data_IF_523991337932
#
_entry.id   IF_523991337932
#
_cell.length_a   1.000
_cell.length_b   1.000
_cell.length_c   1.000
_cell.angle_alpha   90.00
_cell.angle_beta   90.00
_cell.angle_gamma   90.00
#
_symmetry.space_group_name_H-M   'P 1'
#
loop_
_entity.id
_entity.type
_entity.pdbx_description
1 polymer ?
#
# COMPACT_ATOMS: atom_id res chain seq x y z
N UNK A 1 12.29 -11.37 20.21
CA UNK A 1 12.43 -11.36 18.81
C UNK A 1 13.90 -11.16 18.39
N UNK A 2 14.83 -10.24 18.58
CA UNK A 2 15.91 -9.65 17.68
C UNK A 2 17.10 -10.23 18.20
N UNK A 3 17.67 -11.00 19.99
CA UNK A 3 18.21 -11.53 19.68
C UNK A 3 18.78 -12.42 19.52
N UNK A 4 17.72 -13.69 19.27
CA UNK A 4 18.04 -15.20 18.06
C UNK A 4 18.27 -14.91 16.82
N UNK A 5 17.86 -13.46 16.35
CA UNK A 5 17.75 -12.95 14.96
C UNK A 5 19.99 -12.52 14.78
N UNK A 6 20.55 -12.40 15.69
CA UNK A 6 21.45 -11.47 16.05
C UNK A 6 22.67 -12.75 16.06
N UNK A 7 22.38 -13.67 16.95
CA UNK A 7 23.14 -15.20 17.30
C UNK A 7 23.22 -16.05 15.60
N UNK A 8 22.12 -16.20 15.02
CA UNK A 8 22.04 -17.18 13.67
C UNK A 8 22.96 -16.69 12.63
N UNK A 9 23.17 -14.75 12.52
CA UNK A 9 23.71 -14.43 11.17
C UNK A 9 24.86 -14.32 11.83
N UNK A 10 25.43 -14.14 13.26
CA UNK A 10 26.73 -14.04 13.30
C UNK A 10 27.21 -15.44 13.24
N UNK A 11 27.05 -16.22 13.76
CA UNK A 11 27.23 -17.93 13.38
C UNK A 11 27.46 -18.06 11.85
N UNK A 12 26.37 -17.65 11.07
CA UNK A 12 26.49 -17.99 9.53
C UNK A 12 27.83 -16.77 9.38
N UNK A 13 28.20 -15.68 9.82
CA UNK A 13 29.70 -14.83 9.63
C UNK A 13 30.75 -15.81 10.19
N UNK A 14 30.81 -16.26 11.15
CA UNK A 14 31.95 -17.21 11.61
C UNK A 14 32.11 -18.15 10.39
N UNK A 15 31.13 -19.18 10.32
CA UNK A 15 31.33 -20.11 9.29
C UNK A 15 31.76 -19.87 7.71
N UNK A 16 31.35 -18.23 7.33
CA UNK A 16 31.72 -17.69 5.74
C UNK A 16 33.04 -17.48 6.58
N UNK A 17 33.61 -16.59 7.64
CA UNK A 17 35.30 -16.20 7.54
C UNK A 17 36.45 -17.90 7.74
N UNK A 18 35.88 -18.97 8.21
CA UNK A 18 36.42 -20.39 8.25
C UNK A 18 36.23 -20.26 6.70
N UNK A 19 35.14 -20.91 5.78
CA UNK A 19 35.04 -20.97 4.48
C UNK A 19 36.16 -20.04 3.27
N UNK A 20 36.22 -19.00 3.55
CA UNK A 20 36.96 -17.81 2.86
C UNK A 20 38.76 -18.33 3.19
N UNK A 21 39.21 -18.52 4.39
CA UNK A 21 40.41 -19.68 4.79
C UNK A 21 40.83 -20.54 4.38
N UNK A 22 39.57 -21.78 4.05
CA UNK A 22 39.94 -22.85 3.06
C UNK A 22 39.88 -22.76 1.82
N UNK A 23 39.23 -21.63 1.13
CA UNK A 23 39.47 -21.43 0.07
C UNK A 23 40.59 -20.79 -0.57
N UNK A 24 41.50 -20.18 0.04
CA UNK A 24 43.00 -19.37 -0.12
C UNK A 24 43.82 -20.49 0.13
N UNK A 25 43.73 -21.77 1.14
CA UNK A 25 44.42 -23.17 1.13
C UNK A 25 44.42 -23.73 -0.05
N UNK A 26 42.74 -23.99 -0.79
CA UNK A 26 42.71 -24.57 -1.74
C UNK A 26 42.96 -23.91 -3.27
N UNK A 27 43.65 -23.27 -3.63
CA UNK A 27 43.81 -22.49 -4.74
C UNK A 27 45.12 -22.74 -5.23
N UNK A 28 46.32 -23.69 -3.69
CA UNK A 28 47.25 -24.09 -4.73
C UNK A 28 47.29 -25.36 -4.94
N UNK A 29 45.86 -26.28 -4.81
CA UNK A 29 45.61 -27.64 -5.25
C UNK A 29 44.76 -27.95 -6.39
N UNK A 30 44.02 -26.58 -6.96
CA UNK A 30 43.20 -27.35 -8.39
C UNK A 30 43.24 -26.60 -9.83
N UNK A 31 44.29 -26.60 -10.18
CA UNK A 31 44.35 -27.01 -11.76
C UNK A 31 44.49 -28.15 -12.35
N UNK A 32 43.60 -28.82 -11.90
CA UNK A 32 42.82 -29.84 -12.63
C UNK A 32 41.47 -30.24 -12.59
N UNK A 33 40.60 -29.74 -13.79
CA UNK A 33 39.71 -30.62 -13.91
C UNK A 33 38.47 -29.84 -14.77
N UNK A 34 38.99 -29.44 -15.97
CA UNK A 34 37.68 -28.61 -17.12
C UNK A 34 37.06 -30.11 -17.12
N UNK A 35 35.62 -30.50 -17.27
CA UNK A 35 34.82 -30.96 -18.53
C UNK A 35 33.56 -31.18 -17.90
N UNK A 36 32.52 -31.30 -18.74
CA UNK A 36 31.01 -31.06 -18.40
C UNK A 36 30.43 -30.73 -17.37
N UNK A 37 28.87 -30.90 -18.24
CA UNK A 37 28.41 -30.12 -19.27
C UNK A 37 26.55 -29.61 -18.99
N UNK A 38 26.53 -28.86 -20.09
CA UNK A 38 25.02 -28.24 -20.32
C UNK A 38 23.70 -29.52 -19.71
N UNK A 39 22.77 -28.69 -19.09
CA UNK A 39 21.44 -28.85 -19.57
C UNK A 39 20.50 -28.63 -18.75
N UNK A 40 19.10 -27.94 -19.33
CA UNK A 40 18.60 -27.09 -19.08
C UNK A 40 17.35 -27.47 -17.97
N UNK A 41 16.97 -26.99 -16.81
CA UNK A 41 15.71 -26.83 -16.05
C UNK A 41 15.10 -25.55 -16.40
N UNK A 42 13.70 -25.75 -17.14
CA UNK A 42 13.14 -24.68 -16.33
C UNK A 42 11.82 -24.93 -15.88
N UNK A 43 11.79 -24.52 -14.48
CA UNK A 43 10.20 -24.38 -13.62
C UNK A 43 10.38 -25.24 -13.02
N UNK A 44 11.16 -25.45 -11.81
CA UNK A 44 11.56 -25.91 -10.11
C UNK A 44 11.67 -24.89 -9.39
N UNK A 45 10.72 -25.01 -8.19
CA UNK A 45 10.62 -24.11 -7.03
C UNK A 45 11.93 -24.32 -6.32
N UNK A 46 12.43 -23.53 -6.20
CA UNK A 46 13.72 -23.73 -5.71
C UNK A 46 13.62 -23.37 -4.10
N UNK A 47 13.43 -24.43 -3.47
CA UNK A 47 13.80 -24.72 -2.30
C UNK A 47 15.21 -24.39 -1.35
N UNK A 48 15.34 -23.00 -1.12
CA UNK A 48 16.62 -22.47 -0.24
C UNK A 48 16.95 -23.46 0.25
N UNK A 49 18.26 -24.06 0.00
CA UNK A 49 19.37 -25.04 0.69
C UNK A 49 19.95 -24.31 1.09
N UNK A 50 20.35 -24.19 2.58
CA UNK A 50 20.64 -23.65 3.86
C UNK A 50 22.00 -24.22 3.77
N UNK A 51 22.89 -24.62 2.67
CA UNK A 51 23.63 -25.40 3.11
C UNK A 51 25.43 -24.22 2.90
N UNK A 52 25.35 -23.27 2.14
CA UNK A 52 26.23 -21.96 1.95
C UNK A 52 25.63 -20.88 3.50
N UNK A 53 27.47 -20.54 4.13
CA UNK A 53 26.98 -19.19 4.87
C UNK A 53 26.23 -18.18 4.60
N UNK A 54 26.67 -17.68 3.26
CA UNK A 54 25.70 -16.35 2.54
C UNK A 54 24.06 -16.80 2.61
N UNK A 55 23.54 -17.91 1.98
CA UNK A 55 22.23 -18.17 1.82
C UNK A 55 21.78 -18.85 2.88
N UNK A 56 22.29 -19.01 4.13
CA UNK A 56 21.82 -18.93 5.12
C UNK A 56 21.63 -17.52 5.98
N UNK A 57 22.35 -16.65 5.56
CA UNK A 57 22.25 -14.94 6.14
C UNK A 57 20.71 -14.81 5.53
N UNK A 58 20.75 -14.64 4.24
CA UNK A 58 19.65 -14.60 3.32
C UNK A 58 18.54 -14.95 3.58
N UNK A 59 18.66 -16.34 3.24
CA UNK A 59 17.56 -17.19 4.35
C UNK A 59 16.86 -16.47 5.46
N UNK A 60 17.91 -16.25 6.56
CA UNK A 60 16.90 -15.74 7.74
C UNK A 60 16.77 -14.38 7.64
N UNK A 61 17.32 -13.52 6.77
CA UNK A 61 16.48 -12.22 6.82
C UNK A 61 14.97 -12.67 6.23
N UNK A 62 14.95 -13.26 5.50
CA UNK A 62 13.74 -13.24 4.60
C UNK A 62 12.74 -14.18 5.49
N UNK A 63 12.97 -14.76 6.02
CA UNK A 63 12.29 -15.33 7.80
C UNK A 63 11.86 -14.68 8.82
N UNK A 64 12.86 -13.53 8.98
CA UNK A 64 12.93 -12.65 10.68
C UNK A 64 11.74 -11.29 9.67
N UNK A 65 12.07 -10.70 8.24
CA UNK A 65 10.91 -9.91 7.79
C UNK A 65 9.71 -10.33 7.78
N UNK A 66 9.44 -11.84 7.11
CA UNK A 66 7.90 -12.13 7.09
C UNK A 66 7.24 -12.16 8.22
N UNK A 67 8.19 -12.91 9.78
CA UNK A 67 7.62 -13.22 10.72
C UNK A 67 7.58 -12.25 11.61
N UNK A 68 8.57 -10.97 11.18
CA UNK A 68 8.14 -9.56 12.18
C UNK A 68 6.74 -8.84 11.15
N UNK A 69 6.31 -9.14 10.05
CA UNK A 69 5.22 -8.48 9.53
C UNK A 69 5.63 -7.27 8.75
N UNK A 70 6.70 -7.90 7.95
CA UNK A 70 7.82 -6.29 6.83
C UNK A 70 7.00 -6.23 5.79
N UNK A 71 6.66 -5.01 5.32
CA UNK A 71 6.37 -4.99 3.88
C UNK A 71 7.67 -5.23 2.66
N UNK A 72 8.67 -4.48 3.25
CA UNK A 72 9.75 -4.22 2.62
C UNK A 72 11.08 -4.31 3.30
N UNK A 73 11.86 -4.98 2.73
CA UNK A 73 13.65 -5.44 3.29
C UNK A 73 14.32 -4.27 2.52
N UNK A 74 15.27 -3.40 2.86
CA UNK A 74 16.44 -2.72 2.54
C UNK A 74 17.94 -3.68 3.40
N UNK A 75 18.49 -3.32 1.80
CA UNK A 75 19.59 -4.16 2.24
C UNK A 75 20.63 -2.78 1.77
N UNK A 76 21.31 -1.93 2.58
CA UNK A 76 21.78 -1.00 2.46
C UNK A 76 23.44 -0.40 2.68
N UNK A 77 24.08 -0.35 1.92
CA UNK A 77 26.22 0.01 2.41
C UNK A 77 25.76 1.34 3.04
N UNK A 78 26.80 1.22 3.75
CA UNK A 78 26.79 2.56 5.14
C UNK A 78 28.17 2.61 5.54
N UNK A 79 29.17 3.15 4.46
CA UNK A 79 30.61 2.73 4.81
C UNK A 79 31.27 1.47 4.59
N UNK A 80 31.16 1.10 6.52
CA UNK A 80 32.31 -0.27 6.60
C UNK A 80 31.51 -1.19 7.09
N UNK A 81 30.07 -0.57 6.61
CA UNK A 81 29.02 -1.33 7.82
C UNK A 81 27.31 -1.76 5.98
N UNK A 82 26.95 -2.72 6.24
CA UNK A 82 25.65 -3.54 5.44
C UNK A 82 24.57 -3.04 6.59
N UNK A 83 23.47 -2.23 6.54
CA UNK A 83 22.23 -1.86 7.13
C UNK A 83 21.64 -2.54 6.50
N UNK A 84 21.11 -3.66 7.37
CA UNK A 84 19.65 -3.92 7.05
C UNK A 84 18.66 -3.32 7.76
N UNK A 85 17.64 -3.38 6.85
CA UNK A 85 16.51 -2.84 7.76
C UNK A 85 14.93 -2.78 6.95
N UNK A 86 14.20 -3.38 8.10
CA UNK A 86 12.84 -3.78 7.83
C UNK A 86 11.53 -2.53 7.78
N UNK A 87 10.98 -2.45 6.80
CA UNK A 87 9.86 -2.24 6.89
C UNK A 87 8.55 -2.29 7.54
N UNK A 88 8.02 -1.78 8.61
CA UNK A 88 6.85 -2.60 9.47
C UNK A 88 6.18 -1.37 9.99
N UNK A 89 4.65 -1.19 9.37
CA UNK A 89 3.35 -0.47 9.50
C UNK A 89 4.10 0.58 9.22
N UNK A 90 4.91 0.51 7.96
CA UNK A 90 5.19 2.19 7.10
C UNK A 90 6.45 2.27 7.82
N UNK A 91 6.83 2.40 8.77
CA UNK A 91 8.21 2.57 9.51
C UNK A 91 9.72 1.55 9.06
N UNK A 92 10.78 2.43 8.80
CA UNK A 92 12.14 1.45 8.78
C UNK A 92 12.60 1.62 9.81
N UNK A 93 12.51 0.65 10.30
CA UNK A 93 13.82 0.00 11.25
C UNK A 93 15.04 -0.80 10.99
N UNK A 94 15.75 -0.28 11.57
CA UNK A 94 17.08 -1.08 11.57
C UNK A 94 16.91 -2.14 12.20
N UNK A 95 16.93 -3.47 11.78
CA UNK A 95 16.96 -5.40 12.48
C UNK A 95 18.17 -5.82 12.23
N UNK A 96 19.68 -5.27 11.23
CA UNK A 96 21.00 -5.92 11.58
C UNK A 96 21.87 -5.00 11.10
N UNK A 97 22.87 -5.28 11.07
CA UNK A 97 24.03 -4.19 10.75
C UNK A 97 25.24 -5.85 10.61
N UNK A 98 25.48 -5.59 9.15
CA UNK A 98 26.12 -6.52 8.78
C UNK A 98 27.97 -6.42 8.14
N UNK A 99 28.88 -6.56 8.60
CA UNK A 99 30.34 -6.23 7.62
C UNK A 99 30.20 -6.21 6.16
N UNK A 100 30.81 -5.17 5.79
CA UNK A 100 31.03 -4.65 4.57
C UNK A 100 31.54 -5.51 3.18
N UNK A 101 31.53 -6.36 4.25
CA UNK A 101 32.90 -7.48 3.07
C UNK A 101 31.48 -9.26 2.58
N UNK A 102 30.74 -8.86 3.52
CA UNK A 102 29.63 -9.82 2.77
C UNK A 102 28.56 -9.15 2.16
N UNK A 103 28.69 -8.08 1.59
CA UNK A 103 27.54 -7.00 0.69
C UNK A 103 27.59 -7.82 -0.27
N UNK A 104 28.66 -7.88 -1.11
CA UNK A 104 28.98 -8.04 -2.38
C UNK A 104 28.36 -9.85 -2.68
N UNK A 105 28.29 -10.66 -1.59
CA UNK A 105 28.26 -12.09 -1.98
C UNK A 105 26.50 -12.12 -1.46
N UNK A 106 26.06 -11.21 -0.26
CA UNK A 106 24.58 -10.99 -0.04
C UNK A 106 23.96 -10.74 -1.29
N UNK A 107 24.51 -9.74 -2.08
CA UNK A 107 23.94 -8.86 -3.43
C UNK A 107 23.47 -10.37 -4.23
N UNK A 108 24.99 -10.89 -4.69
CA UNK A 108 24.82 -11.94 -5.79
C UNK A 108 23.81 -13.05 -5.98
N UNK A 109 24.01 -12.76 -4.25
CA UNK A 109 22.98 -14.61 -3.74
C UNK A 109 21.31 -14.05 -4.44
N UNK A 110 21.18 -12.62 -3.79
CA UNK A 110 19.76 -12.02 -4.32
C UNK A 110 19.69 -12.03 -5.67
N UNK A 111 20.43 -11.47 -6.42
CA UNK A 111 20.39 -11.60 -7.79
C UNK A 111 19.86 -12.86 -8.43
N UNK A 112 21.44 -14.13 -8.09
CA UNK A 112 21.17 -14.85 -8.74
C UNK A 112 19.65 -15.36 -8.33
N UNK A 113 19.03 -15.81 -7.46
CA UNK A 113 17.48 -15.83 -7.16
C UNK A 113 16.29 -15.05 -7.87
N UNK A 114 16.78 -14.22 -7.91
CA UNK A 114 15.73 -13.35 -8.84
C UNK A 114 16.03 -13.58 -10.19
N UNK A 115 16.87 -13.58 -10.94
CA UNK A 115 17.53 -13.80 -12.31
C UNK A 115 17.96 -12.59 -12.99
N UNK A 116 18.55 -12.24 -11.89
CA UNK A 116 19.60 -10.54 -12.25
C UNK A 116 20.61 -10.93 -12.75
N UNK A 117 21.11 -9.87 -13.41
CA UNK A 117 22.87 -10.21 -14.42
C UNK A 117 23.47 -9.84 -12.94
N UNK A 118 24.45 -10.78 -12.81
CA UNK A 118 25.89 -10.46 -11.33
C UNK A 118 26.70 -9.90 -12.04
N UNK A 119 27.29 -9.59 -13.04
CA UNK A 119 27.81 -8.64 -13.87
C UNK A 119 27.86 -7.54 -14.14
N UNK A 120 26.96 -6.79 -14.13
CA UNK A 120 25.59 -5.23 -13.97
C UNK A 120 26.05 -5.28 -12.91
N UNK A 121 26.24 -4.06 -12.44
CA UNK A 121 26.52 -3.41 -11.15
C UNK A 121 26.64 -2.12 -11.53
N UNK A 122 26.54 -2.06 -12.94
CA UNK A 122 26.36 0.42 -12.93
C UNK A 122 24.66 0.51 -13.23
N UNK A 123 23.75 -0.42 -13.38
CA UNK A 123 22.78 -0.22 -13.84
C UNK A 123 21.45 -0.64 -12.81
N UNK A 124 20.59 -0.14 -11.84
CA UNK A 124 19.57 -0.81 -11.62
C UNK A 124 18.85 -1.90 -12.20
N UNK A 125 18.34 -3.18 -11.64
CA UNK A 125 17.97 -3.47 -12.23
C UNK A 125 16.50 -4.48 -11.33
N UNK A 126 15.26 -5.05 -11.73
CA UNK A 126 14.16 -5.21 -11.33
C UNK A 126 14.66 -6.93 -11.51
N UNK A 127 13.87 -7.64 -10.27
CA UNK A 127 13.34 -8.96 -10.88
C UNK A 127 12.40 -9.08 -9.29
N UNK A 128 11.86 -10.55 -9.77
CA UNK A 128 10.80 -11.44 -8.68
C UNK A 128 11.62 -12.91 -8.43
N UNK A 129 10.83 -13.53 -7.27
CA UNK A 129 11.34 -14.88 -6.77
C UNK A 129 10.40 -15.22 -5.91
N UNK A 130 9.92 -16.79 -5.89
CA UNK A 130 9.33 -16.99 -4.35
C UNK A 130 10.14 -17.85 -3.85
N UNK A 131 10.11 -17.87 -2.44
CA UNK A 131 9.95 -18.67 -1.41
C UNK A 131 9.36 -19.13 -0.55
N UNK A 132 9.52 -20.55 -0.31
CA UNK A 132 8.74 -21.16 1.15
C UNK A 132 9.12 -20.25 2.08
N UNK A 133 8.52 -19.73 3.14
CA UNK A 133 8.82 -19.11 4.54
C UNK A 133 7.29 -19.69 5.39
N UNK A 134 7.58 -20.65 6.12
CA UNK A 134 6.74 -20.63 7.42
C UNK A 134 5.36 -21.77 6.86
N UNK A 135 6.41 -22.27 5.84
CA UNK A 135 5.39 -23.45 4.77
C UNK A 135 3.98 -22.46 4.09
N UNK A 136 4.23 -21.08 3.94
CA UNK A 136 3.76 -20.34 2.98
C UNK A 136 4.42 -19.94 1.87
N UNK A 137 3.77 -20.05 0.65
CA UNK A 137 4.58 -19.06 -0.53
C UNK A 137 4.43 -18.10 -0.59
N UNK A 138 5.92 -17.21 -0.58
CA UNK A 138 5.79 -15.89 -0.36
C UNK A 138 6.31 -15.49 -1.48
N UNK A 139 5.50 -14.22 -2.35
CA UNK A 139 6.48 -13.66 -3.38
C UNK A 139 7.52 -12.50 -2.96
N UNK A 140 8.35 -12.43 -3.69
CA UNK A 140 9.46 -11.14 -3.25
C UNK A 140 9.97 -10.23 -4.71
N UNK A 141 9.43 -9.16 -5.03
CA UNK A 141 9.92 -8.15 -5.87
C UNK A 141 10.98 -7.37 -5.30
N UNK A 142 12.27 -7.36 -6.18
CA UNK A 142 13.57 -7.43 -5.75
C UNK A 142 14.20 -6.06 -6.82
N UNK A 143 14.36 -4.83 -6.27
CA UNK A 143 15.06 -3.80 -7.06
C UNK A 143 16.59 -3.65 -6.74
N UNK A 144 17.26 -3.71 -7.46
CA UNK A 144 19.08 -3.36 -7.38
C UNK A 144 19.18 -1.86 -7.34
N UNK A 145 19.99 -1.04 -6.98
CA UNK A 145 20.43 0.20 -6.94
C UNK A 145 21.88 0.34 -6.77
N UNK A 146 22.40 1.08 -7.87
CA UNK A 146 23.59 1.87 -8.07
C UNK A 146 24.23 2.38 -6.94
N UNK A 147 25.28 2.48 -6.12
CA UNK A 147 25.71 3.61 -5.07
C UNK A 147 26.99 3.16 -5.15
N UNK A 148 27.47 4.48 -4.55
CA UNK A 148 29.13 4.72 -4.85
C UNK A 148 30.18 3.69 -3.60
N UNK A 149 29.19 2.92 -2.87
CA UNK A 149 30.05 1.79 -2.12
C UNK A 149 29.30 0.56 -1.98
N UNK A 150 28.96 0.22 -3.01
CA UNK A 150 27.83 -0.98 -3.43
C UNK A 150 26.71 -0.80 -3.95
N UNK A 151 26.19 -2.19 -4.37
CA UNK A 151 24.60 -1.95 -4.87
C UNK A 151 23.62 -2.20 -3.33
N UNK A 152 22.64 -1.26 -3.18
CA UNK A 152 21.57 -1.21 -2.50
C UNK A 152 20.48 -2.11 -2.87
N UNK A 153 20.19 -2.89 -2.15
CA UNK A 153 18.98 -4.19 -2.63
C UNK A 153 17.81 -3.46 -1.92
N UNK A 154 16.74 -3.25 -2.52
CA UNK A 154 15.03 -2.91 -1.75
C UNK A 154 14.41 -4.65 -2.37
N UNK A 155 13.78 -5.27 -1.06
CA UNK A 155 12.56 -6.43 -1.77
C UNK A 155 11.49 -5.68 -0.63
N UNK A 156 10.09 -5.89 -1.90
CA UNK A 156 8.75 -5.38 -1.47
C UNK A 156 8.20 -6.89 -0.98
N UNK A 157 7.66 -7.45 0.23
CA UNK A 157 7.25 -8.55 0.72
C UNK A 157 5.65 -9.16 0.10
N UNK A 158 5.41 -9.82 -1.10
CA UNK A 158 3.92 -10.20 -1.02
C UNK A 158 3.90 -11.10 -0.75
N UNK A 159 3.12 -11.77 0.41
CA UNK A 159 2.09 -12.75 1.01
C UNK A 159 0.80 -12.86 0.91
N UNK A 160 0.58 -13.90 -0.24
CA UNK A 160 -0.91 -14.13 -0.74
C UNK A 160 -1.77 -14.64 0.16
N UNK A 161 -0.69 -14.59 1.47
CA UNK A 161 -2.19 -15.30 2.70
C UNK A 161 -2.28 -14.03 3.43
N UNK A 162 -2.17 -13.16 3.01
CA UNK A 162 -2.83 -12.13 3.86
C UNK A 162 -4.09 -11.90 3.18
N UNK A 163 -4.35 -12.23 2.18
CA UNK A 163 -5.20 -12.34 1.33
C UNK A 163 -6.32 -10.71 1.18
N UNK A 164 -7.15 -10.75 0.01
CA UNK A 164 -7.99 -9.77 0.35
C UNK A 164 -8.92 -9.05 1.68
N UNK A 165 -8.62 -8.42 2.39
CA UNK A 165 -9.11 -7.73 3.25
C UNK A 165 -10.87 -7.78 3.19
N UNK A 166 -11.85 -8.06 4.56
CA UNK A 166 -12.99 -7.75 3.97
C UNK A 166 -13.06 -6.31 3.72
N UNK A 167 -14.15 -5.94 3.68
CA UNK A 167 -14.65 -4.17 3.81
C UNK A 167 -14.35 -3.97 4.62
N UNK A 168 -15.45 -4.54 6.01
CA UNK A 168 -15.45 -4.32 7.40
C UNK A 168 -14.33 -3.97 8.12
N UNK A 169 -13.32 -4.48 7.96
CA UNK A 169 -12.05 -4.96 8.59
C UNK A 169 -11.01 -3.83 7.85
N UNK A 170 -11.10 -3.24 6.75
CA UNK A 170 -10.35 -1.61 6.31
C UNK A 170 -10.22 -0.61 7.16
N UNK A 171 -11.25 -0.24 7.87
CA UNK A 171 -11.80 0.71 8.92
C UNK A 171 -12.78 1.96 8.43
N UNK A 172 -13.87 1.59 7.43
CA UNK A 172 -14.53 2.45 7.24
C UNK A 172 -15.67 2.46 8.29
N UNK A 173 -16.28 3.51 8.61
CA UNK A 173 -17.71 3.34 9.32
C UNK A 173 -18.86 2.47 8.64
N UNK A 174 -19.62 2.61 9.40
CA UNK A 174 -21.21 2.01 9.03
C UNK A 174 -21.33 2.78 8.05
N UNK A 175 -21.34 3.90 8.14
CA UNK A 175 -22.03 4.76 7.33
C UNK A 175 -21.36 4.66 5.97
N UNK A 176 -19.88 4.72 5.58
CA UNK A 176 -19.33 4.36 4.31
C UNK A 176 -19.15 3.25 4.09
N UNK A 177 -19.53 2.12 5.04
CA UNK A 177 -19.74 0.75 4.29
C UNK A 177 -21.31 0.79 3.79
N UNK A 178 -22.31 1.45 4.25
CA UNK A 178 -23.61 2.04 3.68
C UNK A 178 -23.45 2.73 2.07
N UNK A 179 -22.68 3.56 2.22
CA UNK A 179 -22.65 4.06 0.71
C UNK A 179 -22.12 3.29 -0.08
N UNK A 180 -20.35 2.53 0.15
CA UNK A 180 -20.14 1.41 -1.14
C UNK A 180 -20.78 0.40 -1.30
N UNK A 181 -21.29 0.12 -0.16
CA UNK A 181 -22.53 -1.29 -0.58
C UNK A 181 -23.84 -0.88 -1.44
N UNK A 182 -24.24 0.15 -1.63
CA UNK A 182 -25.49 0.64 -2.73
C UNK A 182 -24.87 1.56 -3.81
N UNK A 183 -23.56 1.57 -3.50
CA UNK A 183 -22.50 1.76 -5.02
C UNK A 183 -22.23 0.31 -5.73
N UNK A 184 -21.85 -1.01 -5.03
CA UNK A 184 -21.77 -2.01 -5.75
C UNK A 184 -22.84 -2.78 -6.42
N UNK A 185 -24.14 -2.38 -5.98
CA UNK A 185 -25.12 -2.93 -6.15
C UNK A 185 -26.00 -2.09 -7.33
N UNK A 186 -25.20 -1.20 -7.75
CA UNK A 186 -25.78 -0.19 -9.00
C UNK A 186 -25.06 -1.32 -10.07
N UNK A 187 -26.12 -1.70 -11.18
CA UNK A 187 -25.73 -2.23 -12.59
C UNK A 187 -24.71 -1.61 -13.54
N UNK A 188 -24.41 -0.53 -13.51
CA UNK A 188 -23.25 0.46 -14.12
C UNK A 188 -22.90 1.48 -13.21
N UNK A 189 -21.65 2.10 -13.75
CA UNK A 189 -21.50 3.57 -12.42
C UNK A 189 -19.76 3.54 -12.72
N UNK A 190 -19.25 4.15 -12.53
CA UNK A 190 -17.70 4.77 -11.96
C UNK A 190 -17.57 4.88 -10.22
N UNK A 191 -17.01 4.19 -9.69
CA UNK A 191 -16.31 4.49 -8.50
C UNK A 191 -15.00 4.39 -8.56
N UNK A 192 -14.70 5.37 -7.82
CA UNK A 192 -13.54 6.52 -7.61
C UNK A 192 -12.58 6.06 -6.32
N UNK A 193 -11.18 6.08 -6.21
CA UNK A 193 -10.91 6.10 -4.84
C UNK A 193 -8.84 6.65 -4.87
N UNK A 194 -9.31 7.61 -4.35
CA UNK A 194 -8.34 8.65 -4.40
C UNK A 194 -7.35 8.84 -3.07
N UNK A 195 -6.06 8.95 -3.43
CA UNK A 195 -5.23 9.07 -2.31
C UNK A 195 -3.47 8.94 -2.79
N UNK A 196 -2.55 9.41 -2.03
CA UNK A 196 -1.18 9.15 -2.42
C UNK A 196 -0.95 7.12 -2.71
N UNK A 197 0.41 7.22 -2.85
CA UNK A 197 1.11 5.33 -3.10
C UNK A 197 1.56 4.60 -1.32
N UNK A 198 0.73 3.67 -1.43
CA UNK A 198 0.51 3.26 0.22
C UNK A 198 -0.34 3.60 1.39
N UNK A 199 -1.81 4.47 0.01
CA UNK A 199 -2.49 4.77 1.47
C UNK A 199 -3.81 3.16 1.28
N UNK A 200 -3.81 2.65 0.37
CA UNK A 200 -3.92 1.35 0.92
C UNK A 200 -5.58 1.58 -0.61
N UNK A 201 -5.09 1.99 -1.54
CA UNK A 201 -6.10 2.00 -2.26
C UNK A 201 -6.47 0.97 -3.29
N UNK A 202 -5.56 -0.19 -3.64
CA UNK A 202 -5.31 -1.70 -4.11
C UNK A 202 -6.33 -2.34 -2.94
N UNK A 203 -6.01 -2.48 -2.04
CA UNK A 203 -6.43 -3.11 -0.72
C UNK A 203 -7.83 -2.94 -0.79
N UNK A 204 -8.32 -1.95 -1.02
CA UNK A 204 -9.78 -1.42 -1.07
C UNK A 204 -10.55 -1.82 -1.69
N UNK A 205 -9.79 -1.49 -3.85
CA UNK A 205 -10.71 -2.24 -4.70
C UNK A 205 -10.49 -3.67 -4.62
N UNK A 206 -9.91 -4.51 -3.99
CA UNK A 206 -10.02 -5.46 -4.05
C UNK A 206 -11.25 -6.67 -2.93
N UNK A 207 -10.59 -5.67 -1.32
CA UNK A 207 -12.13 -5.58 -0.72
C UNK A 207 -13.50 -5.50 -1.59
N UNK A 208 -13.65 -4.28 -2.21
CA UNK A 208 -14.85 -3.99 -3.08
C UNK A 208 -15.38 -5.25 -4.12
N UNK A 209 -13.84 -5.68 -4.73
CA UNK A 209 -14.68 -6.92 -5.78
C UNK A 209 -14.67 -8.29 -4.90
N UNK A 210 -14.72 -8.55 -3.32
CA UNK A 210 -14.98 -9.49 -2.48
C UNK A 210 -16.16 -9.74 -2.40
N UNK A 211 -16.83 -8.27 -2.50
CA UNK A 211 -18.19 -8.39 -1.82
C UNK A 211 -19.56 -8.50 -3.47
N UNK A 212 -18.74 -8.38 -4.53
CA UNK A 212 -19.75 -8.28 -5.43
C UNK A 212 -19.65 -10.13 -6.00
N UNK A 213 -21.10 -10.06 -6.54
CA UNK A 213 -21.02 -11.86 -7.10
C UNK A 213 -20.55 -12.19 -8.23
N UNK A 214 -18.86 -12.56 -8.14
CA UNK A 214 -18.24 -13.08 -8.62
C UNK A 214 -18.73 -14.66 -9.81
N UNK A 215 -19.35 -15.02 -9.34
CA UNK A 215 -19.89 -16.26 -10.21
C UNK A 215 -20.79 -16.38 -10.62
N UNK A 216 -21.64 -14.78 -10.49
CA UNK A 216 -22.62 -14.97 -11.71
C UNK A 216 -22.05 -13.34 -12.76
N UNK A 217 -21.03 -12.79 -12.87
CA UNK A 217 -20.28 -11.60 -13.03
C UNK A 217 -19.16 -12.17 -13.70
N UNK A 218 -18.80 -11.40 -14.76
CA UNK A 218 -17.68 -11.74 -15.38
C UNK A 218 -16.93 -10.20 -14.92
N UNK A 219 -16.37 -10.33 -13.75
CA UNK A 219 -14.94 -9.56 -13.68
C UNK A 219 -13.55 -9.63 -14.26
N UNK A 220 -12.95 -8.16 -14.58
CA UNK A 220 -12.35 -8.56 -15.45
C UNK A 220 -11.16 -7.06 -15.05
N UNK A 221 -9.76 -7.65 -14.58
CA UNK A 221 -8.80 -6.06 -13.83
C UNK A 221 -7.91 -6.28 -14.64
N UNK A 222 -7.37 -4.79 -15.11
CA UNK A 222 -6.36 -4.12 -15.32
C UNK A 222 -5.16 -3.72 -14.52
N UNK A 223 -3.86 -4.46 -13.81
CA UNK A 223 -3.27 -3.82 -13.11
C UNK A 223 -1.62 -3.48 -13.44
N UNK A 224 -1.55 -2.58 -12.86
CA UNK A 224 0.11 -2.56 -12.66
C UNK A 224 1.01 -2.31 -10.88
N UNK A 225 1.42 -3.92 -10.98
CA UNK A 225 1.18 -4.93 -11.25
C UNK A 225 -0.16 -5.50 -10.46
N UNK A 226 -0.37 -7.02 -11.07
CA UNK A 226 -1.18 -7.60 -10.11
C UNK A 226 -0.78 -7.79 -9.01
N UNK A 227 -1.05 -7.26 -7.82
CA UNK A 227 -0.60 -7.26 -6.36
C UNK A 227 -0.77 -8.99 -5.27
N UNK A 228 -2.39 -9.31 -5.87
CA UNK A 228 -2.83 -10.70 -5.76
C UNK A 228 -3.67 -11.02 -6.64
N UNK A 229 -3.68 -12.83 -6.76
CA UNK A 229 -4.82 -13.83 -7.38
C UNK A 229 -6.30 -13.36 -6.36
N UNK A 230 -6.86 -12.92 -7.22
CA UNK A 230 -8.53 -13.30 -6.38
C UNK A 230 -9.28 -14.21 -7.17
N UNK A 231 -9.39 -14.66 -6.68
CA UNK A 231 -10.43 -16.18 -7.53
C UNK A 231 -11.70 -15.36 -7.80
N UNK A 232 -12.03 -16.13 -8.79
CA UNK A 232 -13.48 -15.62 -9.79
C UNK A 232 -12.98 -13.99 -10.36
N UNK A 233 -11.94 -13.73 -10.56
CA UNK A 233 -11.71 -12.26 -11.51
C UNK A 233 -10.54 -12.88 -12.54
N UNK A 234 -10.86 -11.78 -13.61
CA UNK A 234 -9.94 -12.00 -14.91
C UNK A 234 -9.05 -10.78 -14.29
N UNK A 235 -7.66 -11.56 -14.14
CA UNK A 235 -6.69 -10.00 -13.85
C UNK A 235 -5.97 -10.03 -14.81
N UNK A 236 -5.39 -9.50 -15.66
CA UNK A 236 -4.68 -8.93 -16.92
C UNK A 236 -3.34 -7.74 -16.05
N UNK A 237 -1.82 -7.64 -16.11
CA UNK A 237 -1.34 -6.91 -15.51
C UNK A 237 -0.71 -6.19 -17.32
N UNK A 238 -0.47 -5.03 -16.91
CA UNK A 238 0.30 -3.95 -18.22
C UNK A 238 1.48 -4.34 -18.47
N UNK A 239 1.90 -4.04 -19.25
CA UNK A 239 3.53 -3.91 -20.14
C UNK A 239 3.87 -2.77 -20.99
N UNK A 240 3.96 -1.71 -20.47
CA UNK A 240 3.77 -0.48 -21.04
C UNK A 240 4.87 -0.96 -22.46
N UNK A 241 6.36 -1.57 -22.26
CA UNK A 241 7.23 -1.39 -22.66
C UNK A 241 7.11 -2.42 -24.58
N UNK A 242 5.92 -3.18 -24.01
CA UNK A 242 5.14 -3.84 -25.37
C UNK A 242 4.39 -2.89 -25.61
N UNK A 243 3.80 -2.15 -25.29
CA UNK A 243 2.86 -1.32 -25.99
C UNK A 243 1.09 -1.67 -25.25
N UNK A 244 0.91 -2.78 -24.35
CA UNK A 244 0.39 -2.87 -23.27
C UNK A 244 -0.03 -2.26 -22.36
N UNK A 245 -0.50 -1.17 -22.19
CA UNK A 245 -1.36 0.28 -21.32
C UNK A 245 -2.34 0.22 -20.57
N UNK A 246 -2.85 0.39 -19.95
CA UNK A 246 -3.81 0.40 -19.33
C UNK A 246 -5.41 1.15 -20.30
N UNK A 247 -5.02 2.31 -21.83
CA UNK A 247 -6.31 2.08 -22.89
C UNK A 247 -5.98 1.83 -23.35
N UNK A 248 -5.26 0.64 -24.18
CA UNK A 248 -4.80 -0.56 -25.09
C UNK A 248 -5.64 -1.43 -24.25
N UNK A 249 -5.88 -1.95 -23.08
CA UNK A 249 -5.93 -2.68 -22.32
C UNK A 249 -7.28 -2.65 -21.55
N UNK A 250 -7.86 -1.70 -21.88
CA UNK A 250 -9.54 -1.69 -21.35
C UNK A 250 -10.13 -1.75 -22.73
N UNK A 251 -9.59 -0.90 -24.02
CA UNK A 251 -10.28 -1.59 -25.61
C UNK A 251 -9.87 -2.99 -25.38
N UNK A 252 -9.38 -3.41 -25.09
CA UNK A 252 -9.79 -5.28 -25.28
C UNK A 252 -10.61 -5.64 -24.24
N UNK A 253 -10.83 -5.35 -22.97
CA UNK A 253 -11.46 -5.61 -21.77
C UNK A 253 -13.19 -5.59 -22.40
N UNK A 254 -13.57 -4.01 -22.81
CA UNK A 254 -14.31 -4.10 -23.75
C UNK A 254 -15.15 -5.01 -24.55
N UNK A 255 -14.15 -5.67 -25.18
CA UNK A 255 -14.82 -6.77 -26.31
C UNK A 255 -14.77 -8.52 -25.66
N UNK A 256 -14.66 -8.65 -24.32
CA UNK A 256 -14.54 -9.37 -23.31
C UNK A 256 -16.02 -9.81 -22.45
N UNK A 257 -17.07 -8.58 -22.95
CA UNK A 257 -18.25 -9.09 -22.15
C UNK A 257 -18.21 -9.01 -20.76
N UNK A 258 -17.73 -8.00 -20.30
CA UNK A 258 -17.19 -7.40 -19.09
C UNK A 258 -18.48 -6.80 -18.31
N UNK A 259 -18.90 -7.70 -16.62
CA UNK A 259 -20.25 -6.67 -16.10
C UNK A 259 -19.44 -5.86 -15.13
N UNK A 260 -18.30 -5.89 -14.79
CA UNK A 260 -17.49 -5.04 -13.44
C UNK A 260 -15.90 -5.00 -14.10
N UNK A 261 -15.35 -3.97 -14.20
CA UNK A 261 -13.97 -3.92 -14.48
C UNK A 261 -13.44 -2.94 -13.64
N UNK A 262 -12.33 -3.36 -13.17
CA UNK A 262 -11.45 -2.68 -12.39
C UNK A 262 -10.01 -2.41 -13.35
N UNK A 263 -10.20 -1.15 -13.12
CA UNK A 263 -8.32 -0.38 -13.95
C UNK A 263 -7.71 0.16 -13.29
N UNK A 264 -6.53 0.05 -12.66
CA UNK A 264 -5.81 -0.10 -11.72
C UNK A 264 -5.63 1.50 -10.98
N UNK A 265 -5.46 2.32 -12.47
CA UNK A 265 -4.82 3.55 -12.04
C UNK A 265 -5.51 4.43 -13.37
N UNK A 266 -5.68 5.30 -13.14
CA UNK A 266 -6.63 6.68 -14.11
C UNK A 266 -5.21 7.53 -14.02
N UNK A 267 -4.07 7.47 -15.04
CA UNK A 267 -3.19 8.49 -15.11
C UNK A 267 -2.93 9.70 -16.13
N UNK A 268 -3.75 9.29 -17.07
CA UNK A 268 -3.82 10.03 -18.69
C UNK A 268 -5.40 10.19 -18.96
N UNK A 269 -5.52 11.35 -19.58
CA UNK A 269 -7.10 11.81 -20.57
C UNK A 269 -7.88 10.59 -21.06
N UNK A 270 -6.41 9.30 -21.85
CA UNK A 270 -7.35 8.11 -22.82
C UNK A 270 -7.78 7.18 -21.84
N UNK A 271 -7.24 6.91 -20.46
CA UNK A 271 -7.64 5.82 -19.84
C UNK A 271 -9.06 6.91 -18.99
N UNK A 272 -9.12 7.67 -18.82
CA UNK A 272 -10.28 8.39 -17.87
C UNK A 272 -11.46 8.22 -19.04
N UNK A 273 -11.02 8.61 -20.36
CA UNK A 273 -12.25 8.77 -21.26
C UNK A 273 -12.95 7.17 -21.38
N UNK A 274 -11.96 6.34 -21.19
CA UNK A 274 -12.16 4.79 -21.50
C UNK A 274 -13.07 4.35 -20.51
N UNK A 275 -12.46 4.77 -19.23
CA UNK A 275 -13.60 4.28 -18.08
C UNK A 275 -14.48 4.95 -17.88
N UNK A 276 -14.77 6.55 -18.31
CA UNK A 276 -15.51 7.15 -18.43
C UNK A 276 -16.93 6.29 -19.23
N UNK A 277 -16.75 6.25 -20.62
CA UNK A 277 -17.29 5.61 -21.32
C UNK A 277 -17.76 4.16 -20.89
N UNK A 278 -16.78 3.41 -20.32
CA UNK A 278 -17.54 2.18 -20.19
C UNK A 278 -18.33 2.16 -18.98
N UNK A 279 -18.36 2.85 -18.13
CA UNK A 279 -19.49 3.60 -16.98
C UNK A 279 -20.77 3.64 -17.56
N UNK A 280 -20.92 4.70 -18.61
CA UNK A 280 -21.96 5.19 -19.59
C UNK A 280 -22.20 4.15 -20.32
N UNK A 281 -21.77 3.26 -21.25
CA UNK A 281 -22.53 1.98 -21.71
C UNK A 281 -22.86 0.87 -20.60
N UNK A 282 -23.26 0.91 -19.69
CA UNK A 282 -23.80 -0.24 -18.70
C UNK A 282 -22.55 -1.26 -17.95
N UNK A 283 -21.34 -0.67 -17.63
CA UNK A 283 -20.80 -1.40 -17.04
C UNK A 283 -20.04 -0.70 -15.77
N UNK A 284 -20.03 -1.71 -14.60
CA UNK A 284 -19.33 -1.14 -13.32
C UNK A 284 -17.86 -0.98 -13.29
N UNK A 285 -17.29 0.14 -13.27
CA UNK A 285 -16.12 0.41 -13.55
C UNK A 285 -15.62 0.80 -11.82
N UNK A 286 -14.38 0.04 -11.40
CA UNK A 286 -13.38 0.64 -10.23
C UNK A 286 -12.33 1.13 -10.56
N UNK A 287 -11.98 2.05 -10.27
CA UNK A 287 -10.77 3.13 -10.61
C UNK A 287 -9.61 3.64 -9.92
N UNK A 288 -8.84 3.98 -9.22
CA UNK A 288 -7.77 4.99 -8.64
C UNK A 288 -7.52 5.83 -9.56
N UNK A 289 -7.39 7.14 -8.51
CA UNK A 289 -7.32 8.52 -9.27
C UNK A 289 -6.03 9.14 -7.65
N UNK A 290 -4.93 10.18 -8.42
CA UNK A 290 -4.37 10.64 -7.76
C UNK A 290 -5.01 12.05 -6.82
N UNK A 291 -5.52 12.44 -5.95
CA UNK A 291 -6.02 13.70 -5.43
C UNK A 291 -5.36 13.17 -3.57
N UNK A 292 -6.01 14.61 -3.28
CA UNK A 292 -5.73 14.87 -1.66
C UNK A 292 -6.69 14.30 -1.18
N UNK A 293 -8.07 14.95 -1.64
CA UNK A 293 -8.94 15.27 -0.94
C UNK A 293 -10.27 14.00 -2.68
N UNK A 294 -11.56 13.45 -1.25
CA UNK A 294 -12.50 13.13 -2.15
C UNK A 294 -12.97 14.30 -2.99
N UNK A 295 -13.39 15.21 -2.48
CA UNK A 295 -13.78 16.65 -3.57
C UNK A 295 -12.75 17.03 -4.43
N UNK A 296 -11.85 17.05 -4.40
CA UNK A 296 -10.65 17.35 -5.42
C UNK A 296 -10.45 16.05 -6.68
N UNK A 297 -10.98 14.99 -6.17
CA UNK A 297 -11.50 13.76 -7.72
C UNK A 297 -11.84 14.60 -9.08
N UNK A 298 -13.30 14.94 -8.75
CA UNK A 298 -14.07 15.95 -9.72
C UNK A 298 -13.42 17.14 -10.30
N UNK A 299 -12.86 17.73 -10.12
CA UNK A 299 -11.80 18.94 -10.73
C UNK A 299 -10.41 18.41 -10.90
N UNK A 300 -10.38 17.35 -10.80
CA UNK A 300 -9.24 16.31 -11.43
C UNK A 300 -9.63 15.76 -13.01
N UNK A 301 -11.10 15.21 -12.72
CA UNK A 301 -11.21 14.56 -13.89
C UNK A 301 -11.90 15.84 -15.04
N UNK A 302 -11.86 16.72 -14.43
CA UNK A 302 -12.43 18.25 -15.66
C UNK A 302 -10.84 18.17 -16.23
N UNK A 303 -9.75 18.44 -15.10
CA UNK A 303 -8.76 19.28 -15.88
C UNK A 303 -7.90 18.17 -16.50
N UNK A 304 -8.15 16.76 -16.40
CA UNK A 304 -7.76 15.54 -17.26
C UNK A 304 -8.60 16.17 -18.61
N UNK A 305 -9.42 16.87 -18.74
CA UNK A 305 -10.32 17.05 -20.44
C UNK A 305 -11.11 16.07 -20.19
N UNK A 306 -11.93 15.74 -19.49
CA UNK A 306 -13.27 14.48 -18.93
C UNK A 306 -14.22 15.65 -19.33
N UNK A 307 -15.66 15.59 -20.02
CA UNK A 307 -16.70 16.58 -19.92
C UNK A 307 -17.89 16.09 -18.75
N UNK A 308 -17.72 17.26 -18.10
CA UNK A 308 -19.06 17.49 -16.61
C UNK A 308 -19.83 16.50 -17.31
N UNK A 309 -20.60 16.78 -18.42
CA UNK A 309 -21.65 16.10 -18.91
C UNK A 309 -21.81 14.41 -18.92
N UNK A 310 -20.52 14.34 -19.33
CA UNK A 310 -20.39 12.92 -19.10
C UNK A 310 -20.20 11.91 -17.71
N UNK A 311 -19.03 13.13 -16.47
CA UNK A 311 -18.98 12.58 -15.19
C UNK A 311 -20.03 12.50 -14.56
N UNK A 312 -21.48 13.40 -14.57
CA UNK A 312 -22.61 13.75 -13.96
C UNK A 312 -22.42 12.41 -13.37
N UNK A 313 -23.41 11.86 -14.72
CA UNK A 313 -23.97 10.31 -15.35
C UNK A 313 -23.71 9.16 -14.43
N UNK A 314 -22.05 9.52 -14.84
CA UNK A 314 -21.15 8.06 -14.59
C UNK A 314 -20.67 8.07 -13.40
N UNK A 315 -20.34 9.13 -12.11
CA UNK A 315 -19.78 8.89 -10.86
C UNK A 315 -20.72 8.57 -10.32
N UNK A 316 -20.41 7.42 -9.51
CA UNK A 316 -21.49 7.07 -8.39
C UNK A 316 -21.15 7.52 -6.76
N UNK A 317 -19.56 6.64 -6.56
CA UNK A 317 -19.01 7.08 -5.02
C UNK A 317 -17.40 7.66 -5.43
N UNK A 318 -17.28 8.37 -4.82
CA UNK A 318 -15.13 9.01 -3.99
C UNK A 318 -15.47 8.61 -3.05
N UNK A 319 -14.16 7.98 -2.54
CA UNK A 319 -13.13 7.77 -1.75
C UNK A 319 -12.24 8.68 -1.50
N UNK A 320 -11.28 8.83 -0.46
CA UNK A 320 -9.99 9.26 -0.80
C UNK A 320 -9.83 8.84 0.87
N UNK A 321 -8.46 8.15 0.74
CA UNK A 321 -7.41 7.54 1.44
C UNK A 321 -6.64 7.62 2.29
N UNK A 322 -6.18 7.59 3.21
CA UNK A 322 -4.57 7.66 3.65
C UNK A 322 -4.74 6.13 4.88
N UNK A 323 -3.60 5.91 5.38
CA UNK A 323 -3.52 5.04 6.54
C UNK A 323 -2.75 5.54 7.44
N UNK A 324 -3.08 5.75 8.35
CA UNK A 324 -2.91 5.92 9.88
C UNK A 324 -2.39 4.63 10.96
N UNK A 325 -1.28 4.81 11.54
CA UNK A 325 -0.97 3.80 12.73
C UNK A 325 -2.10 3.29 13.85
N UNK A 326 -2.42 2.28 14.12
CA UNK A 326 -3.02 1.85 15.15
C UNK A 326 -3.09 1.79 16.64
N UNK A 327 -3.61 1.89 17.59
CA UNK A 327 -3.18 1.89 18.99
C UNK A 327 -2.77 0.12 19.21
N UNK A 328 -1.76 -0.32 20.06
CA UNK A 328 -2.08 -1.58 20.32
C UNK A 328 -3.45 -1.99 20.99
N UNK A 329 -3.70 -2.89 21.42
CA UNK A 329 -5.05 -3.71 21.55
C UNK A 329 -4.87 -3.35 23.31
N UNK A 330 -5.50 -2.29 24.15
CA UNK A 330 -5.94 -1.97 25.38
C UNK A 330 -4.31 -1.72 26.17
N UNK A 331 -4.10 -0.82 24.69
CA UNK A 331 -2.82 0.29 25.29
C UNK A 331 -3.48 1.73 24.73
N UNK A 332 -2.92 2.94 24.97
CA UNK A 332 -3.58 4.34 25.03
C UNK A 332 -3.26 4.97 26.26
N UNK A 333 -3.14 6.32 26.68
CA UNK A 333 -3.46 6.91 27.51
C UNK A 333 -4.21 7.85 27.24
N UNK A 334 -5.79 7.89 27.79
CA UNK A 334 -6.52 8.68 28.08
C UNK A 334 -6.15 10.46 27.87
N UNK A 335 -6.35 11.04 27.63
CA UNK A 335 -6.16 12.85 26.75
C UNK A 335 -7.60 13.11 27.06
N UNK A 336 -8.04 13.80 28.41
CA UNK A 336 -9.24 14.22 28.06
C UNK A 336 -9.74 15.89 27.56
N UNK A 337 -10.81 16.14 26.89
CA UNK A 337 -10.97 16.61 25.83
C UNK A 337 -11.24 18.54 26.89
N UNK A 338 -10.55 18.81 26.89
CA UNK A 338 -10.87 20.07 27.85
C UNK A 338 -9.60 21.70 26.96
N UNK A 339 -9.71 22.60 27.70
CA UNK A 339 -8.82 23.32 27.08
C UNK A 339 -9.09 23.65 25.81
N UNK A 340 -7.97 24.16 24.93
CA UNK A 340 -7.55 24.48 23.69
C UNK A 340 -7.93 23.27 23.19
N UNK A 341 -7.81 21.29 23.29
CA UNK A 341 -8.09 20.72 22.73
C UNK A 341 -9.51 20.36 22.31
N UNK A 342 -10.47 21.09 23.23
CA UNK A 342 -12.13 21.16 23.46
C UNK A 342 -12.47 21.85 21.93
N UNK A 343 -11.89 23.42 22.13
CA UNK A 343 -12.04 24.65 20.96
C UNK A 343 -11.84 24.09 19.64
N UNK A 344 -9.94 23.50 19.45
CA UNK A 344 -9.83 22.97 18.46
C UNK A 344 -10.63 21.76 17.70
N UNK A 345 -11.25 20.90 18.88
CA UNK A 345 -12.39 20.13 18.38
C UNK A 345 -13.76 20.45 17.97
N UNK A 346 -13.99 21.64 18.36
CA UNK A 346 -14.76 22.28 17.48
C UNK A 346 -15.10 23.50 16.82
N UNK A 347 -13.95 24.23 16.51
CA UNK A 347 -13.76 24.42 15.51
C UNK A 347 -13.64 23.67 14.50
N UNK A 348 -12.84 22.53 14.43
CA UNK A 348 -12.56 21.29 13.12
C UNK A 348 -13.90 20.87 12.53
N UNK A 349 -15.16 20.67 13.07
CA UNK A 349 -16.10 20.30 12.99
C UNK A 349 -17.28 21.39 13.32
N UNK A 350 -17.15 22.63 13.18
CA UNK A 350 -17.91 23.67 12.90
C UNK A 350 -18.93 23.56 11.95
N UNK A 351 -18.41 23.38 10.65
CA UNK A 351 -19.04 23.40 9.07
C UNK A 351 -20.20 21.83 9.40
N UNK A 352 -19.75 21.23 9.92
CA UNK A 352 -20.25 19.64 9.82
C UNK A 352 -21.84 20.17 10.93
N UNK A 353 -23.25 19.36 9.89
CA UNK A 353 -24.63 19.23 10.54
C UNK A 353 -24.93 18.33 12.18
N UNK A 354 -25.76 19.49 12.50
CA UNK A 354 -25.57 18.88 14.12
C UNK A 354 -26.00 17.65 13.80
N UNK A 355 -27.04 17.04 12.80
CA UNK A 355 -27.49 15.54 13.70
C UNK A 355 -25.93 14.51 13.26
N UNK A 356 -24.80 14.68 13.01
CA UNK A 356 -23.76 14.35 12.44
C UNK A 356 -22.60 14.46 13.64
N UNK A 357 -23.10 15.46 14.77
CA UNK A 357 -21.87 15.58 15.78
C UNK A 357 -22.28 14.80 16.77
N UNK A 358 -23.24 14.35 17.06
CA UNK A 358 -23.68 13.42 18.07
C UNK A 358 -22.72 12.65 18.98
N UNK A 359 -21.83 11.82 18.50
CA UNK A 359 -20.34 11.23 18.91
C UNK A 359 -19.76 12.00 19.67
N UNK A 360 -19.62 12.98 18.81
CA UNK A 360 -18.34 13.96 19.04
C UNK A 360 -19.06 15.08 20.12
N UNK A 361 -20.49 15.63 20.16
CA UNK A 361 -20.59 15.68 21.77
C UNK A 361 -20.57 15.32 22.32
N UNK A 362 -20.37 14.01 22.65
CA UNK A 362 -20.89 12.81 23.57
C UNK A 362 -19.26 12.43 24.03
N UNK A 363 -18.30 12.79 23.43
CA UNK A 363 -16.75 12.31 23.92
C UNK A 363 -16.14 13.59 24.81
N UNK A 364 -15.36 12.29 25.61
CA UNK A 364 -15.18 12.47 26.80
C UNK A 364 -13.31 12.74 26.98
N UNK A 365 -13.02 11.76 26.07
CA UNK A 365 -11.56 11.90 25.99
C UNK A 365 -11.08 11.23 24.52
N UNK A 366 -9.71 11.71 23.98
CA UNK A 366 -9.22 10.75 23.14
C UNK A 366 -8.04 10.20 23.79
N UNK A 367 -7.30 9.56 22.96
CA UNK A 367 -6.11 8.48 23.55
C UNK A 367 -4.90 8.84 22.49
N UNK A 368 -3.79 9.29 23.37
CA UNK A 368 -2.22 8.97 23.11
C UNK A 368 -1.55 7.86 23.12
N UNK A 369 -0.56 8.02 22.39
CA UNK A 369 0.31 6.72 22.21
C UNK A 369 0.77 6.46 23.64
N UNK A 370 0.46 5.28 24.47
CA UNK A 370 1.73 4.57 25.70
C UNK A 370 2.58 3.63 25.35
N UNK A 371 3.23 3.55 25.18
CA UNK A 371 4.68 2.38 24.95
C UNK A 371 4.23 1.59 26.05
N UNK A 372 4.01 0.18 25.96
CA UNK A 372 4.07 -0.80 27.04
C UNK A 372 5.03 -1.93 26.17
N UNK A 373 5.66 -2.81 27.29
CA UNK A 373 6.45 -3.87 27.15
C UNK A 373 6.49 -5.13 25.94
N UNK A 374 5.33 -5.15 25.53
CA UNK A 374 3.96 -5.34 25.05
C UNK A 374 3.85 -5.27 23.74
N UNK A 375 4.88 -4.08 23.15
CA UNK A 375 4.16 -3.01 22.65
C UNK A 375 4.99 -2.16 22.59
N UNK A 376 6.51 -1.70 22.19
CA UNK A 376 7.22 -0.49 22.59
C UNK A 376 7.34 0.58 22.19
N UNK A 377 6.71 0.45 20.81
CA UNK A 377 6.14 1.59 20.07
C UNK A 377 4.86 2.20 20.63
N UNK A 378 4.01 1.49 20.87
CA UNK A 378 2.87 1.77 21.46
C UNK A 378 1.50 1.25 20.09
N UNK A 379 2.00 1.25 19.26
CA UNK A 379 0.96 1.24 17.71
C UNK A 379 1.50 -0.07 17.15
N UNK A 380 0.34 -0.88 16.62
CA UNK A 380 0.70 -2.15 15.62
C UNK A 380 -0.46 -2.08 14.55
N UNK A 381 -0.06 -2.25 13.26
CA UNK A 381 -1.01 -2.17 12.11
C UNK A 381 -1.31 -1.08 12.01
N UNK A 382 -2.39 -0.62 10.66
CA UNK A 382 -2.66 0.65 10.19
C UNK A 382 -4.00 0.09 10.13
N UNK A 383 -5.02 1.26 9.67
CA UNK A 383 -6.19 1.30 9.54
C UNK A 383 -6.46 2.53 8.25
N UNK A 384 -7.41 2.99 7.23
CA UNK A 384 -7.55 3.73 6.92
C UNK A 384 -8.55 4.58 7.42
N UNK A 385 -8.34 6.16 6.65
CA UNK A 385 -8.89 7.44 7.11
C UNK A 385 -9.26 7.51 5.92
N UNK A 386 -10.93 8.16 5.76
CA UNK A 386 -11.13 7.98 4.88
C UNK A 386 -12.44 9.44 4.49
N UNK A 387 -12.57 10.15 3.45
CA UNK A 387 -13.44 11.04 2.95
C UNK A 387 -14.44 9.94 2.06
N UNK A 388 -15.58 10.06 1.82
CA UNK A 388 -16.57 9.19 1.21
C UNK A 388 -17.69 9.73 1.46
N UNK A 389 -18.16 10.23 -0.23
CA UNK A 389 -19.68 10.29 -0.72
C UNK A 389 -19.90 10.15 -1.54
N UNK A 390 -21.10 9.88 -2.04
CA UNK A 390 -21.86 9.43 -3.16
C UNK A 390 -22.32 10.45 -4.06
N UNK A 391 -22.11 10.34 -5.15
CA UNK A 391 -23.16 11.40 -6.39
C UNK A 391 -24.70 11.41 -5.63
N UNK A 392 -25.16 13.08 -5.58
CA UNK A 392 -26.66 13.36 -5.78
C UNK A 392 -26.69 14.42 -6.71
N UNK A 393 -27.49 14.63 -6.55
CA UNK A 393 -28.73 16.28 -7.17
C UNK A 393 -27.34 17.18 -7.06
N UNK A 394 -27.75 17.55 -6.12
CA UNK A 394 -26.53 18.98 -5.86
C UNK A 394 -25.35 19.16 -6.59
N UNK A 395 -24.60 17.76 -6.14
CA UNK A 395 -23.22 17.52 -6.80
C UNK A 395 -23.35 17.20 -8.39
N UNK A 396 -24.22 16.64 -9.19
CA UNK A 396 -24.52 16.52 -10.44
C UNK A 396 -24.39 18.07 -11.12
N UNK A 397 -25.63 18.92 -10.33
CA UNK A 397 -25.88 20.50 -10.55
C UNK A 397 -24.41 21.17 -10.75
N UNK A 398 -23.75 21.10 -9.40
CA UNK A 398 -22.37 21.98 -9.54
C UNK A 398 -21.30 21.40 -10.27
N UNK A 399 -21.43 20.22 -11.08
CA UNK A 399 -20.12 19.70 -11.43
C UNK A 399 -20.72 20.60 -13.33
N UNK A 400 -21.86 20.90 -13.37
CA UNK A 400 -22.34 21.16 -14.74
C UNK A 400 -22.33 22.84 -14.45
N UNK A 401 -22.48 23.76 -13.62
CA UNK A 401 -21.96 24.85 -13.10
C UNK A 401 -20.88 25.69 -12.87
N UNK A 402 -20.35 25.08 -11.71
CA UNK A 402 -18.80 25.60 -11.05
C UNK A 402 -17.92 24.21 -10.44
N UNK A 403 -17.39 23.66 -11.16
CA UNK A 403 -16.94 22.05 -10.38
C UNK A 403 -15.54 22.39 -9.85
N UNK A 404 -15.70 23.62 -9.13
CA UNK A 404 -14.29 23.16 -7.79
C UNK A 404 -14.90 22.61 -6.60
N UNK A 405 -13.60 22.50 -6.40
CA UNK A 405 -12.64 21.42 -5.35
C UNK A 405 -13.70 22.12 -3.78
N UNK A 406 -14.14 23.43 -3.38
CA UNK A 406 -14.91 24.10 -2.21
C UNK A 406 -16.29 24.18 -2.19
N UNK A 407 -16.77 24.05 -3.12
CA UNK A 407 -18.67 24.45 -3.51
C UNK A 407 -18.89 22.25 -3.45
N UNK A 408 -17.86 21.84 -3.89
CA UNK A 408 -18.41 20.52 -3.62
C UNK A 408 -17.92 19.85 -2.22
N UNK A 409 -17.30 20.45 -1.60
CA UNK A 409 -16.89 20.16 -0.34
C UNK A 409 -18.14 20.48 0.17
N UNK A 410 -18.50 21.84 0.11
CA UNK A 410 -19.51 22.67 1.09
C UNK A 410 -21.31 21.22 0.85
N UNK A 411 -21.63 21.10 -0.26
CA UNK A 411 -22.40 20.03 -0.57
C UNK A 411 -22.33 18.65 0.27
N UNK A 412 -21.12 17.80 -0.11
CA UNK A 412 -20.82 16.29 1.00
C UNK A 412 -21.03 16.90 2.19
N UNK A 413 -20.71 18.16 2.31
CA UNK A 413 -20.32 18.30 3.84
C UNK A 413 -21.56 18.22 4.81
N UNK A 414 -22.82 18.63 3.83
CA UNK A 414 -24.06 18.81 4.19
C UNK A 414 -24.89 17.26 4.27
N UNK A 415 -24.14 16.42 3.53
CA UNK A 415 -24.58 15.34 3.79
C UNK A 415 -23.89 14.16 4.95
N UNK A 416 -22.70 14.85 5.59
CA UNK A 416 -22.34 14.22 6.58
C UNK A 416 -20.79 13.85 6.47
N UNK A 417 -20.61 14.28 5.27
CA UNK A 417 -19.00 13.62 4.83
C UNK A 417 -17.91 14.07 5.93
N UNK A 418 -17.32 13.56 6.43
CA UNK A 418 -16.02 13.39 7.61
C UNK A 418 -14.87 13.59 6.56
N UNK A 419 -13.98 14.77 6.89
CA UNK A 419 -12.51 14.70 6.47
C UNK A 419 -11.83 13.64 6.89
N UNK A 420 -10.71 13.37 6.36
CA UNK A 420 -9.92 12.27 6.91
C UNK A 420 -9.06 12.64 8.26
N UNK A 421 -8.82 13.71 8.31
CA UNK A 421 -8.36 14.35 9.79
C UNK A 421 -9.67 13.88 10.72
N UNK A 422 -10.53 14.30 10.73
CA UNK A 422 -12.05 14.26 11.42
C UNK A 422 -12.48 12.50 11.43
N UNK A 423 -12.11 11.54 10.93
CA UNK A 423 -12.18 10.51 11.10
C UNK A 423 -11.62 9.56 11.97
N UNK A 424 -10.43 10.17 11.61
CA UNK A 424 -9.06 9.79 12.29
C UNK A 424 -9.40 10.50 13.86
N UNK A 425 -10.10 11.52 14.08
CA UNK A 425 -10.15 12.20 15.23
C UNK A 425 -11.34 11.07 16.37
N UNK A 426 -12.21 10.87 15.45
CA UNK A 426 -13.44 9.82 15.40
C UNK A 426 -12.88 8.61 16.04
N UNK A 427 -12.18 7.86 15.37
CA UNK A 427 -11.18 6.56 15.24
C UNK A 427 -10.18 6.97 16.76
N UNK A 428 -9.70 7.85 17.22
CA UNK A 428 -8.92 8.43 18.07
C UNK A 428 -10.02 8.43 19.32
N UNK A 429 -10.96 8.58 19.85
CA UNK A 429 -12.84 8.63 20.10
C UNK A 429 -12.68 7.11 20.63
N UNK A 430 -12.39 6.50 19.69
CA UNK A 430 -12.71 5.10 19.99
C UNK A 430 -11.83 4.52 19.98
N UNK A 431 -10.86 5.02 20.29
CA UNK A 431 -9.29 4.28 21.06
C UNK A 431 -8.78 3.26 19.83
N UNK A 432 -8.98 3.64 18.56
CA UNK A 432 -8.29 2.81 17.41
C UNK A 432 -6.78 3.42 16.83
N UNK A 433 -7.03 4.83 16.80
CA UNK A 433 -5.84 5.77 16.27
C UNK A 433 -5.71 6.57 17.56
N UNK A 434 -4.41 6.58 17.63
CA UNK A 434 -3.92 7.58 18.23
C UNK A 434 -3.84 9.09 18.54
N UNK A 435 -3.91 10.09 19.03
CA UNK A 435 -4.11 11.29 18.61
C UNK A 435 -2.83 12.05 17.49
N UNK A 436 -1.67 11.19 18.01
CA UNK A 436 -0.56 11.98 17.01
C UNK A 436 -0.75 11.81 15.64
N UNK A 437 -1.58 10.70 15.89
CA UNK A 437 -1.60 10.46 14.17
C UNK A 437 -3.08 10.78 12.91
N UNK A 438 -3.74 12.02 13.96
CA UNK A 438 -4.53 13.28 13.85
C UNK A 438 -3.62 14.38 13.16
N UNK A 439 -2.13 14.65 13.32
CA UNK A 439 -1.73 15.76 13.45
C UNK A 439 -1.06 15.89 12.11
N UNK A 440 -0.88 14.22 11.54
CA UNK A 440 0.17 13.92 10.48
C UNK A 440 -0.86 14.20 9.20
N UNK A 441 -1.84 14.50 9.60
CA UNK A 441 -3.27 15.20 8.58
C UNK A 441 -3.54 16.29 8.17
N UNK A 442 -2.88 16.43 7.03
CA UNK A 442 -2.90 18.36 6.85
C UNK A 442 -4.71 18.18 6.58
N UNK A 443 -5.89 19.52 7.07
CA UNK A 443 -7.05 19.80 6.87
C UNK A 443 -6.50 20.12 5.70
N UNK A 444 -7.30 19.34 4.31
CA UNK A 444 -7.80 19.74 3.29
C UNK A 444 -8.41 20.67 2.98
N UNK A 445 -8.12 21.91 2.16
CA UNK A 445 -8.85 23.15 1.76
C UNK A 445 -9.15 24.41 2.61
N UNK A 446 -8.60 24.13 3.98
CA UNK A 446 -9.06 24.92 4.84
C UNK A 446 -7.70 25.54 6.19
N UNK A 447 -6.94 24.71 5.66
CA UNK A 447 -5.91 24.86 6.45
C UNK A 447 -4.29 25.10 6.08
N UNK A 448 -4.14 26.23 6.35
CA UNK A 448 -2.83 27.04 7.08
C UNK A 448 -2.63 27.58 7.73
N UNK A 449 -3.97 27.59 9.09
CA UNK A 449 -3.80 28.78 10.09
C UNK A 449 -3.49 28.13 11.56
N UNK A 450 -3.57 27.06 11.85
CA UNK A 450 -3.70 26.13 12.90
C UNK A 450 -2.35 25.72 13.38
N UNK A 451 -1.59 25.60 12.77
CA UNK A 451 -0.51 24.88 13.47
C UNK A 451 0.63 25.12 13.89
N UNK A 452 0.47 26.81 14.38
CA UNK A 452 1.09 28.09 15.32
C UNK A 452 0.74 27.75 16.82
N UNK A 453 -0.39 27.14 17.15
CA UNK A 453 -0.97 27.34 18.21
C UNK A 453 -0.47 26.09 19.27
N UNK A 454 0.29 25.28 18.52
CA UNK A 454 0.95 23.89 19.47
C UNK A 454 2.02 23.62 19.82
N UNK A 455 3.20 24.39 19.46
CA UNK A 455 4.79 24.95 19.58
C UNK A 455 5.37 25.99 20.77
N UNK A 456 3.59 26.42 21.63
CA UNK A 456 3.93 27.44 23.07
C UNK A 456 2.87 26.29 23.84
#
# INVERSE_FOLDING_TARGET
MYEGFSGVVSQALEDLDTEIVTEEEQKDLTKRDKKKSDKKHAGEEEVIKEDAPVTKIVATILQYAVGGNASDIHIEPTGDTVRVRFRVDGVLNTSLVLPIKVLNAVVARIKILSSMKLDEKRKPQDGRFSARIEGRKIEFRVSTFPLADGEKVVMRILDPTKGVRELGKIGFSKRNIGLIRSSLTKPYGLVLISGPTGSGKSSTLYAMLGEVERDKKNVVSLEDPIEYKIEGVSQSQVFPEIGYTFATGLRSILRQDPDIIMVGEIRDKETADLAVQAALTGHLVFSTIHTNTAAGVIPRLVAMGIDPFLIAPTLTLVIAQRLVQTLCPDTGEAMPITGSLKLMLDKQFEDLPDKYKQEIKAAKQLYKIKPTPSCPNGTRGRTAVVEVFAMNKDIENILLTNPVESEIYKIVRKDGMLTMKEDAIMKSIARIVPFEEVNTLTSGILGEEVDEYIAS
#
